data_IF_355851052166
#
_entry.id   IF_355851052166
#
_cell.length_a   1.000
_cell.length_b   1.000
_cell.length_c   1.000
_cell.angle_alpha   90.00
_cell.angle_beta   90.00
_cell.angle_gamma   90.00
#
_symmetry.space_group_name_H-M   'P 1'
#
loop_
_entity.id
_entity.type
_entity.pdbx_description
1 polymer ?
#
# COMPACT_ATOMS: atom_id res chain seq x y z
N UNK A 1 24.42 7.56 4.78
CA UNK A 1 23.52 8.80 5.56
C UNK A 1 23.71 8.63 6.71
N UNK A 2 24.00 9.41 7.41
CA UNK A 2 23.12 9.42 9.14
C UNK A 2 21.70 9.23 9.30
N UNK A 3 21.46 8.53 10.62
CA UNK A 3 20.45 9.03 10.88
C UNK A 3 19.87 9.96 11.78
N UNK A 4 18.81 10.59 11.67
CA UNK A 4 18.45 11.99 12.74
C UNK A 4 18.36 11.56 13.82
N UNK A 5 19.33 12.47 14.80
CA UNK A 5 19.51 12.00 16.01
C UNK A 5 17.84 12.34 16.31
N UNK A 6 17.58 11.33 17.55
CA UNK A 6 16.04 11.97 18.38
C UNK A 6 16.29 12.48 19.18
N UNK A 7 17.13 13.44 19.72
CA UNK A 7 17.20 14.42 20.66
C UNK A 7 18.34 15.39 19.86
N UNK A 8 17.95 16.13 19.56
CA UNK A 8 19.18 17.59 18.95
C UNK A 8 18.61 18.41 19.37
N UNK A 9 19.56 19.17 20.36
CA UNK A 9 19.68 20.36 20.81
C UNK A 9 19.89 21.57 20.14
N UNK A 10 20.61 20.89 18.79
CA UNK A 10 21.72 21.94 18.30
C UNK A 10 21.18 21.83 16.70
N UNK A 11 19.54 21.57 16.55
CA UNK A 11 19.13 21.18 15.29
C UNK A 11 18.45 22.22 14.64
N UNK A 12 17.76 22.55 13.49
CA UNK A 12 16.95 23.90 13.11
C UNK A 12 15.52 23.33 13.42
N UNK A 13 14.96 24.56 13.73
CA UNK A 13 13.28 24.63 13.51
C UNK A 13 12.66 25.12 12.99
N UNK A 14 11.85 24.21 11.98
CA UNK A 14 11.08 24.94 11.40
C UNK A 14 11.13 23.72 9.56
N UNK A 15 11.00 24.26 8.66
CA UNK A 15 11.07 23.92 7.09
C UNK A 15 12.76 23.03 7.29
N UNK A 16 12.57 21.75 6.92
CA UNK A 16 13.74 21.00 6.66
C UNK A 16 13.73 20.42 5.05
N UNK A 17 15.14 19.97 4.26
CA UNK A 17 15.10 19.14 2.86
C UNK A 17 14.53 17.88 3.50
N UNK A 18 13.74 16.78 2.18
CA UNK A 18 13.44 15.58 2.44
C UNK A 18 14.30 14.64 3.55
N UNK A 19 15.60 14.94 2.97
CA UNK A 19 16.61 14.87 3.57
C UNK A 19 18.00 15.36 3.84
N UNK A 20 18.81 14.57 4.98
CA UNK A 20 19.78 15.53 5.25
C UNK A 20 20.07 16.90 6.08
N UNK A 21 18.72 17.02 6.35
CA UNK A 21 18.53 18.61 7.02
C UNK A 21 18.71 18.03 8.81
N UNK A 22 19.12 19.26 9.60
CA UNK A 22 19.62 19.52 10.66
C UNK A 22 18.57 19.77 11.26
N UNK A 23 17.35 18.39 11.53
CA UNK A 23 16.26 18.88 12.13
C UNK A 23 16.40 18.52 13.86
N UNK A 24 15.65 19.33 14.87
CA UNK A 24 15.14 19.02 15.99
C UNK A 24 14.18 17.77 16.04
N UNK A 25 13.12 17.30 15.07
CA UNK A 25 12.34 16.67 15.32
C UNK A 25 10.93 17.50 15.92
N UNK A 26 11.33 18.79 16.06
CA UNK A 26 9.94 19.31 16.61
C UNK A 26 9.00 19.28 15.49
N UNK A 27 7.51 19.25 15.71
CA UNK A 27 6.09 19.18 14.39
C UNK A 27 5.82 20.32 14.72
N UNK A 28 5.79 21.19 13.67
CA UNK A 28 5.42 22.61 13.28
C UNK A 28 4.63 22.51 12.25
N UNK A 29 3.61 21.99 12.30
CA UNK A 29 2.54 21.91 11.13
C UNK A 29 1.89 23.19 10.76
N UNK A 30 1.99 24.38 11.38
CA UNK A 30 1.91 25.70 11.07
C UNK A 30 3.30 26.38 10.26
N UNK A 31 4.21 25.55 10.22
CA UNK A 31 5.69 26.23 9.66
C UNK A 31 6.10 24.48 8.98
N UNK A 32 5.54 24.41 7.65
CA UNK A 32 6.11 23.31 6.79
C UNK A 32 6.77 23.22 5.37
N UNK A 33 7.31 22.87 4.52
CA UNK A 33 7.90 22.86 3.78
C UNK A 33 7.23 22.61 2.04
N UNK A 34 6.36 21.41 2.86
CA UNK A 34 5.70 20.61 1.51
C UNK A 34 4.38 20.79 1.98
N UNK A 35 3.55 21.80 1.51
CA UNK A 35 1.87 21.84 1.49
C UNK A 35 1.31 20.86 1.55
N UNK A 36 1.62 20.01 0.15
CA UNK A 36 0.47 18.73 -0.24
C UNK A 36 0.88 17.80 1.18
N UNK A 37 1.76 18.07 2.21
CA UNK A 37 1.86 16.86 3.33
C UNK A 37 0.79 17.34 4.33
N UNK A 38 0.32 18.49 4.18
CA UNK A 38 -0.80 18.94 5.53
C UNK A 38 -2.43 18.26 4.71
N UNK A 39 -2.58 18.53 3.34
CA UNK A 39 -4.01 17.69 2.89
C UNK A 39 -3.83 16.46 2.68
N UNK A 40 -2.17 15.93 2.94
CA UNK A 40 -2.47 14.26 2.92
C UNK A 40 -2.45 13.60 4.35
N UNK A 41 -1.92 14.21 5.05
CA UNK A 41 -2.25 14.14 6.51
C UNK A 41 -3.42 14.00 7.19
N UNK A 42 -4.52 14.87 6.61
CA UNK A 42 -5.81 15.21 6.74
C UNK A 42 -6.64 13.87 5.94
N UNK A 43 -6.36 13.76 5.15
CA UNK A 43 -7.00 12.21 4.23
C UNK A 43 -6.36 11.45 4.87
N UNK A 44 -5.34 10.64 5.23
CA UNK A 44 -4.99 9.15 5.95
C UNK A 44 -5.56 9.37 7.14
N UNK A 45 -5.74 10.44 7.72
CA UNK A 45 -6.64 10.49 9.47
C UNK A 45 -8.09 9.68 9.23
N UNK A 46 -8.75 11.01 7.98
CA UNK A 46 -9.97 10.66 7.83
C UNK A 46 -9.88 9.42 7.29
N UNK A 47 -8.99 8.53 6.11
CA UNK A 47 -9.51 6.92 6.13
C UNK A 47 -9.12 5.62 7.38
N UNK A 48 -9.28 6.39 8.43
CA UNK A 48 -9.53 5.29 9.68
C UNK A 48 -10.55 4.51 9.82
N UNK A 49 -10.65 3.37 9.50
CA UNK A 49 -11.51 2.09 9.61
C UNK A 49 -10.62 0.73 10.49
N UNK A 50 -11.59 0.25 11.30
CA UNK A 50 -11.07 -1.19 11.64
C UNK A 50 -11.88 -2.13 10.64
N UNK A 51 -11.48 -3.46 10.73
CA UNK A 51 -12.32 -4.63 9.71
C UNK A 51 -13.31 -5.13 10.52
N UNK A 52 -13.28 -5.23 11.50
CA UNK A 52 -14.68 -5.83 11.93
C UNK A 52 -16.03 -4.96 12.14
N UNK A 53 -15.98 -3.84 11.78
CA UNK A 53 -17.12 -2.68 11.14
C UNK A 53 -17.64 -3.14 9.98
N UNK A 54 -17.08 -4.61 9.29
CA UNK A 54 -17.53 -5.10 8.20
C UNK A 54 -17.84 -6.79 8.62
N UNK A 55 -19.03 -6.75 8.51
CA UNK A 55 -19.43 -8.52 9.02
C UNK A 55 -19.12 -9.55 7.75
N UNK A 56 -18.20 -10.10 7.83
CA UNK A 56 -18.34 -11.55 7.34
C UNK A 56 -19.57 -12.47 7.22
N UNK A 57 -20.73 -12.65 7.61
CA UNK A 57 -21.36 -13.50 7.76
C UNK A 57 -21.73 -14.31 6.67
N UNK A 58 -22.11 -13.42 5.39
CA UNK A 58 -22.21 -13.74 4.38
C UNK A 58 -21.18 -14.59 3.43
N UNK A 59 -19.97 -14.05 3.68
CA UNK A 59 -18.80 -14.66 2.61
C UNK A 59 -18.45 -15.88 3.48
N UNK A 60 -18.49 -16.03 4.57
CA UNK A 60 -18.46 -17.42 5.34
C UNK A 60 -19.37 -18.42 4.77
N UNK A 61 -20.65 -18.30 4.32
CA UNK A 61 -21.39 -19.00 3.48
C UNK A 61 -21.20 -19.47 2.09
N UNK A 62 -20.58 -18.58 1.68
CA UNK A 62 -20.19 -18.53 0.76
C UNK A 62 -18.33 -19.35 0.29
N UNK A 63 -17.73 -19.03 0.93
CA UNK A 63 -16.78 -19.43 0.87
C UNK A 63 -16.06 -21.27 0.57
N UNK A 64 -17.14 -21.85 1.06
CA UNK A 64 -17.25 -23.46 0.73
C UNK A 64 -17.71 -23.58 -0.25
N UNK A 65 -18.00 -22.82 -1.17
CA UNK A 65 -18.40 -22.88 -2.57
C UNK A 65 -17.73 -22.16 -3.18
N UNK A 66 -16.41 -21.78 -2.79
CA UNK A 66 -15.49 -21.13 -4.40
C UNK A 66 -14.93 -22.14 -5.00
N UNK A 67 -14.37 -22.17 -6.30
CA UNK A 67 -13.93 -23.44 -6.73
C UNK A 67 -12.35 -23.45 -6.24
N UNK A 68 -11.98 -24.70 -6.76
CA UNK A 68 -10.53 -25.05 -6.41
C UNK A 68 -9.33 -23.58 -6.95
N UNK A 69 -9.77 -22.97 -8.41
CA UNK A 69 -9.36 -22.37 -8.43
C UNK A 69 -9.13 -21.23 -7.83
N UNK A 70 -10.46 -20.27 -7.53
CA UNK A 70 -10.77 -19.23 -6.96
C UNK A 70 -10.55 -19.20 -5.03
N UNK A 71 -10.40 -20.71 -4.61
CA UNK A 71 -9.98 -20.73 -3.43
C UNK A 71 -8.15 -20.77 -2.96
N UNK A 72 -7.62 -21.25 -4.21
CA UNK A 72 -6.24 -21.41 -3.91
C UNK A 72 -5.83 -20.10 -4.56
N UNK A 73 -6.15 -19.06 -5.46
CA UNK A 73 -5.99 -18.14 -5.40
C UNK A 73 -6.31 -16.79 -4.48
N UNK A 74 -7.48 -16.96 -3.87
CA UNK A 74 -7.66 -16.33 -2.48
C UNK A 74 -7.00 -16.66 -1.23
N UNK A 75 -6.21 -17.88 -1.36
CA UNK A 75 -5.15 -18.21 -0.74
C UNK A 75 -4.05 -17.60 -0.33
N UNK A 76 -3.37 -17.63 -2.11
CA UNK A 76 -2.47 -16.94 -2.06
C UNK A 76 -1.94 -15.50 -2.02
N UNK A 77 -3.25 -15.31 -2.14
CA UNK A 77 -3.15 -13.74 -2.21
C UNK A 77 -2.82 -13.06 -1.24
N UNK A 78 -3.72 -13.85 -0.03
CA UNK A 78 -3.66 -13.45 1.49
C UNK A 78 -2.24 -13.31 2.19
N UNK A 79 -1.97 -15.01 1.54
CA UNK A 79 -0.05 -15.33 2.14
C UNK A 79 0.65 -14.04 1.70
N UNK A 80 0.64 -13.69 0.45
CA UNK A 80 1.45 -12.32 0.07
C UNK A 80 0.94 -11.16 0.40
N UNK A 81 -0.20 -10.69 0.96
CA UNK A 81 -0.93 -9.21 1.28
C UNK A 81 0.18 -9.24 2.47
N UNK A 82 -0.12 -10.05 3.28
CA UNK A 82 0.02 -9.96 5.06
C UNK A 82 1.34 -10.35 4.98
N UNK A 83 2.26 -10.67 4.38
CA UNK A 83 3.83 -10.91 4.54
C UNK A 83 4.05 -9.57 3.93
N UNK A 84 4.06 -8.97 2.81
CA UNK A 84 4.42 -7.53 2.61
C UNK A 84 3.75 -6.83 3.37
N UNK A 85 2.91 -6.34 3.77
CA UNK A 85 2.38 -5.47 4.84
C UNK A 85 3.00 -5.10 5.80
N UNK A 86 2.92 -6.84 6.38
CA UNK A 86 3.97 -6.74 8.14
C UNK A 86 5.64 -6.35 7.85
N UNK A 87 6.09 -6.63 6.37
CA UNK A 87 7.59 -6.00 6.69
C UNK A 87 7.74 -4.61 6.36
N UNK A 88 6.31 -4.02 5.44
CA UNK A 88 6.53 -2.62 5.06
C UNK A 88 6.03 -1.78 6.58
N UNK A 89 5.62 -2.34 6.90
CA UNK A 89 5.40 -1.93 8.98
C UNK A 89 6.87 -1.87 9.79
N UNK A 90 7.59 -2.29 9.20
CA UNK A 90 8.63 -2.68 9.77
C UNK A 90 9.94 -1.80 9.24
N UNK A 91 9.70 -1.65 7.58
CA UNK A 91 10.30 -0.67 7.21
C UNK A 91 9.71 0.66 6.69
N UNK A 92 9.33 1.10 7.04
CA UNK A 92 8.58 2.29 6.94
C UNK A 92 9.12 3.82 8.67
N UNK A 93 9.16 2.75 9.71
CA UNK A 93 9.94 3.35 10.83
C UNK A 93 11.31 3.46 10.25
N UNK A 94 12.14 2.44 9.86
CA UNK A 94 13.34 2.57 9.34
C UNK A 94 13.64 3.76 8.73
N UNK A 95 12.93 3.48 7.20
CA UNK A 95 12.82 4.88 6.35
C UNK A 95 12.76 6.66 6.94
N UNK A 96 11.85 6.43 8.02
CA UNK A 96 10.93 8.02 8.17
C UNK A 96 12.56 8.47 9.45
N UNK A 97 13.24 7.28 9.83
CA UNK A 97 14.99 7.78 10.38
C UNK A 97 16.11 8.52 10.01
N UNK A 98 15.52 8.66 8.21
CA UNK A 98 16.48 9.62 7.34
C UNK A 98 15.55 10.47 6.52
N UNK A 99 14.59 10.53 6.74
CA UNK A 99 13.77 11.38 6.42
C UNK A 99 13.54 12.82 7.52
N UNK A 100 14.13 14.08 7.31
CA UNK A 100 14.30 15.15 8.10
C UNK A 100 13.31 16.20 7.58
N UNK A 101 12.13 16.38 6.90
CA UNK A 101 11.18 16.75 6.92
C UNK A 101 10.06 16.36 7.60
N UNK A 102 10.13 16.43 8.78
CA UNK A 102 8.99 16.46 9.73
C UNK A 102 7.99 16.07 9.21
N UNK A 103 7.24 17.00 8.65
CA UNK A 103 5.83 16.27 8.02
C UNK A 103 5.72 15.15 7.34
N UNK A 104 6.95 14.77 6.33
CA UNK A 104 7.04 13.65 5.97
C UNK A 104 7.04 12.67 6.57
N UNK A 105 7.80 12.54 7.71
CA UNK A 105 8.13 11.92 8.59
C UNK A 105 6.88 11.02 9.09
N UNK A 106 5.78 12.46 9.27
CA UNK A 106 4.59 11.59 10.08
C UNK A 106 3.81 11.19 9.30
N UNK A 107 3.88 11.29 8.35
CA UNK A 107 2.96 10.69 6.86
C UNK A 107 3.47 9.30 6.65
N UNK A 108 4.88 8.59 6.95
CA UNK A 108 5.57 7.56 7.06
C UNK A 108 5.01 7.12 8.18
N UNK A 109 4.98 7.44 9.43
CA UNK A 109 4.23 6.45 10.82
C UNK A 109 3.11 6.48 10.65
N UNK A 110 2.09 7.89 9.91
CA UNK A 110 0.25 6.50 9.56
C UNK A 110 0.76 5.40 8.84
N UNK A 111 1.14 6.13 7.73
CA UNK A 111 1.19 5.05 6.49
C UNK A 111 1.35 3.23 7.03
N UNK A 112 2.70 3.37 8.48
CA UNK A 112 3.06 2.33 9.14
C UNK A 112 1.93 1.63 9.92
N UNK A 113 0.74 2.84 10.81
CA UNK A 113 -0.24 2.12 11.27
C UNK A 113 -1.28 1.59 10.34
N UNK A 114 -1.36 2.44 9.39
CA UNK A 114 -2.46 1.58 8.10
C UNK A 114 -2.07 0.32 7.86
N UNK A 115 -0.66 0.23 7.67
CA UNK A 115 -0.11 -1.55 7.09
C UNK A 115 -0.69 -2.20 8.45
N UNK A 116 -0.85 -1.98 9.87
CA UNK A 116 -0.86 -2.79 10.86
C UNK A 116 -2.50 -3.51 10.61
N UNK A 117 -3.17 -2.34 9.94
CA UNK A 117 -4.68 -2.49 10.12
C UNK A 117 -5.06 -3.42 8.63
N UNK A 118 -4.40 -3.10 7.91
CA UNK A 118 -4.30 -4.63 6.35
C UNK A 118 -3.60 -5.48 6.77
N UNK A 119 -2.75 -5.58 7.51
CA UNK A 119 -2.46 -6.90 8.53
C UNK A 119 -3.57 -7.83 9.26
N UNK A 120 -3.97 -7.11 10.35
CA UNK A 120 -4.98 -7.68 11.06
C UNK A 120 -6.43 -7.80 10.09
N UNK A 121 -6.85 -6.65 9.13
CA UNK A 121 -7.57 -7.43 8.52
C UNK A 121 -7.53 -8.94 7.45
N UNK A 122 -6.49 -9.08 7.25
CA UNK A 122 -6.31 -10.66 6.25
C UNK A 122 -6.38 -11.46 7.84
N UNK A 123 -6.22 -11.14 8.82
CA UNK A 123 -6.06 -12.04 10.19
C UNK A 123 -7.34 -12.50 10.26
N UNK A 124 -8.71 -11.23 10.18
CA UNK A 124 -9.54 -11.50 10.55
C UNK A 124 -10.66 -12.18 9.61
N UNK A 125 -10.12 -11.91 8.37
CA UNK A 125 -10.97 -13.25 6.77
C UNK A 125 -10.74 -14.28 7.29
N UNK A 126 -9.38 -14.05 7.26
CA UNK A 126 -8.83 -16.01 7.94
C UNK A 126 -9.32 -16.48 8.87
N UNK A 127 -9.41 -15.77 10.08
CA UNK A 127 -10.16 -16.66 11.23
C UNK A 127 -11.51 -16.95 11.02
N UNK A 128 -12.45 -15.83 10.05
CA UNK A 128 -14.11 -16.33 9.74
C UNK A 128 -13.80 -16.75 8.90
N UNK A 129 -13.18 -17.18 7.91
CA UNK A 129 -13.86 -17.99 6.59
C UNK A 129 -12.94 -19.09 6.57
N UNK A 130 -11.58 -19.33 7.39
CA UNK A 130 -11.31 -20.88 7.35
C UNK A 130 -11.19 -21.35 8.52
N UNK A 131 -10.52 -22.23 8.99
CA UNK A 131 -10.02 -23.42 10.02
C UNK A 131 -8.59 -22.70 9.95
N UNK A 132 -8.00 -23.18 11.48
CA UNK A 132 -7.18 -23.21 12.10
C UNK A 132 -5.71 -23.86 11.12
N UNK A 133 -6.01 -24.91 10.61
CA UNK A 133 -4.88 -25.63 9.95
C UNK A 133 -4.72 -24.65 8.73
N UNK A 134 -5.81 -24.68 8.01
CA UNK A 134 -5.54 -23.96 6.72
C UNK A 134 -5.71 -22.53 7.07
N UNK A 135 -5.59 -21.84 7.92
CA UNK A 135 -5.01 -20.51 8.36
C UNK A 135 -3.32 -20.28 8.46
N UNK A 136 -3.17 -21.57 9.19
CA UNK A 136 -1.40 -21.67 9.57
C UNK A 136 -0.92 -22.21 8.31
N UNK A 137 -1.23 -22.91 7.50
CA UNK A 137 -0.92 -22.76 6.27
C UNK A 137 -0.64 -21.88 5.35
N UNK A 138 -1.88 -21.13 5.36
CA UNK A 138 -1.63 -19.43 4.29
C UNK A 138 -0.88 -18.38 4.91
N UNK A 139 -0.57 -18.77 6.17
CA UNK A 139 0.10 -17.76 6.71
C UNK A 139 1.90 -18.29 6.26
N UNK A 140 2.38 -19.53 6.02
CA UNK A 140 3.52 -20.37 6.24
C UNK A 140 3.70 -20.10 4.80
N UNK A 141 2.98 -20.13 3.23
CA UNK A 141 3.21 -19.73 1.64
C UNK A 141 4.09 -19.17 1.17
N UNK A 142 4.02 -17.82 1.96
CA UNK A 142 4.88 -16.62 1.58
C UNK A 142 6.33 -17.39 1.34
N UNK A 143 7.28 -18.35 2.30
CA UNK A 143 7.93 -18.81 2.11
C UNK A 143 7.97 -20.37 1.75
N UNK A 144 7.11 -21.17 1.91
CA UNK A 144 6.77 -22.89 1.56
C UNK A 144 6.71 -22.59 -0.12
N UNK A 145 5.75 -21.62 -0.83
CA UNK A 145 5.49 -21.41 -2.22
C UNK A 145 6.90 -20.51 -2.65
N UNK A 146 7.55 -21.25 -3.34
CA UNK A 146 8.66 -20.97 -4.55
C UNK A 146 8.76 -19.72 -5.20
N UNK A 147 7.44 -19.66 -5.84
CA UNK A 147 7.02 -18.58 -6.54
C UNK A 147 6.83 -17.49 -5.59
N UNK A 148 6.09 -17.05 -5.18
CA UNK A 148 6.14 -16.45 -3.79
C UNK A 148 7.06 -16.25 -3.23
N UNK A 149 8.14 -16.66 -2.19
CA UNK A 149 8.95 -15.92 -1.92
C UNK A 149 9.92 -15.94 -2.72
N UNK A 150 10.12 -16.21 -3.96
CA UNK A 150 11.11 -15.50 -4.97
C UNK A 150 10.79 -14.09 -5.58
N UNK A 151 8.98 -13.95 -5.85
CA UNK A 151 8.74 -12.81 -5.47
C UNK A 151 8.68 -11.70 -4.55
N UNK A 152 8.80 -12.07 -3.35
CA UNK A 152 8.85 -10.96 -2.11
C UNK A 152 10.07 -10.66 -1.79
N UNK A 153 10.52 -11.67 -2.47
CA UNK A 153 12.58 -11.22 -2.29
C UNK A 153 13.01 -10.01 -3.12
N UNK A 154 11.90 -9.78 -4.10
CA UNK A 154 12.17 -8.44 -4.99
C UNK A 154 12.07 -7.37 -4.03
N UNK A 155 11.24 -7.37 -3.21
CA UNK A 155 11.06 -5.78 -2.19
C UNK A 155 11.99 -5.98 -0.71
N UNK A 156 11.86 -7.47 -0.32
CA UNK A 156 11.99 -7.31 0.95
C UNK A 156 13.87 -7.24 1.04
N UNK A 157 14.33 -7.28 -0.31
CA UNK A 157 15.72 -7.42 -0.59
C UNK A 157 16.50 -6.23 -0.68
N UNK A 158 15.71 -5.48 -1.17
CA UNK A 158 15.80 -3.64 -1.32
C UNK A 158 15.92 -2.87 -0.04
N UNK A 159 14.38 -3.66 0.76
CA UNK A 159 14.65 -3.10 2.52
C UNK A 159 15.80 -3.04 3.24
N UNK A 160 15.79 -4.64 2.89
CA UNK A 160 17.09 -5.00 3.67
C UNK A 160 18.27 -4.71 3.46
N UNK A 161 18.82 -4.14 1.53
CA UNK A 161 19.94 -3.72 1.99
C UNK A 161 20.00 -2.39 2.28
N UNK A 162 18.84 -1.74 1.91
CA UNK A 162 18.84 -0.14 3.08
C UNK A 162 19.36 -0.29 4.28
N UNK A 163 18.37 -1.38 4.91
CA UNK A 163 19.05 -1.49 6.54
C UNK A 163 20.14 -1.97 7.03
N UNK A 164 21.02 -2.48 6.06
CA UNK A 164 22.37 -2.62 6.21
C UNK A 164 23.45 -1.72 5.80
N UNK A 165 23.03 -1.30 4.65
CA UNK A 165 23.52 -0.38 3.93
C UNK A 165 22.83 0.73 3.78
N UNK A 166 22.28 1.90 4.97
CA UNK A 166 21.67 3.54 4.36
C UNK A 166 22.67 4.68 3.85
N UNK A 167 23.23 4.19 2.34
CA UNK A 167 23.96 5.02 1.27
C UNK A 167 22.44 5.69 0.67
N UNK A 168 22.75 6.86 0.02
CA UNK A 168 21.66 7.59 -0.66
C UNK A 168 20.74 6.54 -1.73
N UNK A 169 21.71 5.99 -2.23
CA UNK A 169 21.44 5.16 -3.38
C UNK A 169 20.25 3.70 -2.73
N UNK A 170 20.74 3.17 -1.81
CA UNK A 170 19.96 2.21 -1.07
C UNK A 170 18.85 2.64 -0.41
N UNK A 171 18.56 4.46 0.02
CA UNK A 171 17.68 5.13 0.23
C UNK A 171 16.33 5.17 -0.94
N UNK A 172 17.39 5.47 -2.52
CA UNK A 172 16.42 5.98 -3.46
C UNK A 172 15.25 4.50 -4.18
N UNK A 173 16.54 2.85 -3.70
CA UNK A 173 15.85 1.85 -3.89
C UNK A 173 14.94 1.71 -3.17
N UNK A 174 15.27 1.50 -1.91
CA UNK A 174 14.10 1.35 -1.21
C UNK A 174 12.49 2.07 -1.38
N UNK A 175 12.54 3.66 -1.76
CA UNK A 175 11.44 4.34 -1.72
C UNK A 175 11.29 3.92 -3.50
N UNK A 176 11.66 3.25 -4.52
CA UNK A 176 11.14 2.58 -5.79
C UNK A 176 10.56 1.62 -5.50
N UNK A 177 11.07 0.19 -4.37
CA UNK A 177 10.51 -0.56 -4.05
C UNK A 177 9.01 -0.43 -3.56
N UNK A 178 8.84 0.82 -2.56
CA UNK A 178 7.52 0.89 -1.38
C UNK A 178 6.94 1.31 -2.83
N UNK A 179 7.56 2.14 -4.25
CA UNK A 179 6.50 2.21 -4.42
C UNK A 179 5.47 1.55 -5.82
N UNK A 180 6.87 0.61 -6.35
CA UNK A 180 6.29 -0.37 -6.64
C UNK A 180 5.16 -1.14 -6.03
N UNK A 181 5.24 -1.45 -4.63
CA UNK A 181 4.68 -2.68 -3.89
C UNK A 181 2.95 -1.68 -3.61
N UNK A 182 3.52 -0.41 -3.17
CA UNK A 182 1.80 0.34 -3.24
C UNK A 182 1.20 0.63 -4.30
N UNK A 183 2.00 0.59 -5.73
CA UNK A 183 1.10 0.87 -7.27
C UNK A 183 1.22 -0.36 -8.34
N UNK A 184 1.66 -0.82 -8.05
CA UNK A 184 1.87 -2.12 -8.97
C UNK A 184 1.57 -3.84 -8.23
N UNK A 185 2.04 -3.87 -7.01
CA UNK A 185 2.02 -5.30 -6.69
C UNK A 185 1.01 -6.05 -6.06
N UNK A 186 0.00 -4.87 -5.71
CA UNK A 186 -1.44 -5.29 -4.96
C UNK A 186 -2.66 -5.75 -6.26
N UNK A 187 -2.40 -5.12 -7.29
CA UNK A 187 -2.97 -5.21 -8.15
C UNK A 187 -3.88 -6.26 -8.89
N UNK A 188 -2.81 -7.30 -9.06
CA UNK A 188 -3.71 -8.61 -9.61
C UNK A 188 -4.62 -9.37 -8.35
N UNK A 189 -4.15 -9.10 -7.05
CA UNK A 189 -4.68 -9.50 -5.74
C UNK A 189 -5.99 -8.55 -5.94
N UNK A 190 -5.94 -7.17 -5.78
CA UNK A 190 -7.54 -6.62 -6.03
C UNK A 190 -8.30 -7.01 -7.18
N UNK A 191 -7.71 -6.85 -8.04
CA UNK A 191 -8.33 -7.29 -9.38
C UNK A 191 -9.43 -8.51 -8.91
N UNK A 192 -8.95 -9.77 -8.76
CA UNK A 192 -8.94 -10.89 -7.91
C UNK A 192 -10.38 -10.57 -7.11
N UNK A 193 -9.95 -9.88 -5.96
CA UNK A 193 -11.71 -9.96 -5.02
C UNK A 193 -12.15 -9.26 -5.51
N UNK A 194 -12.21 -8.11 -6.46
CA UNK A 194 -13.44 -7.51 -7.60
C UNK A 194 -13.96 -8.17 -8.53
N UNK A 195 -13.02 -9.12 -9.24
CA UNK A 195 -13.85 -10.15 -10.24
C UNK A 195 -15.12 -11.12 -9.06
N UNK A 196 -14.45 -11.40 -8.13
CA UNK A 196 -15.56 -12.55 -7.35
C UNK A 196 -16.76 -11.50 -6.68
N UNK A 197 -16.25 -10.16 -6.34
CA UNK A 197 -17.09 -9.21 -5.98
C UNK A 197 -18.25 -8.96 -7.30
N UNK A 198 -17.87 -8.54 -8.20
CA UNK A 198 -18.75 -8.76 -9.33
C UNK A 198 -19.36 -9.80 -10.04
N UNK A 199 -19.24 -11.04 -9.61
CA UNK A 199 -19.97 -12.44 -9.55
C UNK A 199 -20.91 -12.52 -8.08
N UNK A 200 -20.83 -11.63 -7.28
CA UNK A 200 -21.93 -11.57 -6.24
C UNK A 200 -20.72 -12.51 -5.09
N UNK A 201 -20.02 -12.72 -5.18
CA UNK A 201 -19.03 -13.84 -4.27
C UNK A 201 -18.21 -13.03 -3.42
N UNK A 202 -17.60 -13.27 -1.83
CA UNK A 202 -17.65 -12.54 -0.94
C UNK A 202 -17.20 -11.51 -1.14
N UNK A 203 -18.29 -10.62 -0.94
CA UNK A 203 -18.61 -9.13 -1.37
C UNK A 203 -18.46 -8.41 -0.18
N UNK A 204 -18.31 -8.98 0.94
CA UNK A 204 -17.77 -8.74 2.15
C UNK A 204 -15.79 -8.32 2.44
N UNK A 205 -15.77 -9.86 1.83
CA UNK A 205 -14.57 -9.51 1.62
C UNK A 205 -13.62 -8.50 0.92
N UNK A 206 -14.45 -8.18 0.05
CA UNK A 206 -14.23 -7.16 -1.32
C UNK A 206 -14.40 -6.20 -0.68
N UNK A 207 -15.23 -5.61 0.09
CA UNK A 207 -15.49 -4.65 1.04
C UNK A 207 -13.87 -4.04 1.53
N UNK A 208 -13.48 -4.92 2.23
CA UNK A 208 -12.14 -4.76 3.05
C UNK A 208 -10.82 -4.23 1.99
N UNK A 209 -11.14 -4.90 0.65
CA UNK A 209 -10.18 -4.84 0.24
C UNK A 209 -10.35 -3.34 -0.80
N UNK A 210 -11.58 -2.79 -0.52
CA UNK A 210 -11.54 -1.51 -0.83
C UNK A 210 -11.20 -0.41 -0.11
N UNK A 211 -11.38 -0.74 1.20
CA UNK A 211 -10.64 0.06 1.83
C UNK A 211 -9.26 0.10 2.25
N UNK A 212 -8.34 -0.93 2.16
CA UNK A 212 -7.24 -1.61 1.86
C UNK A 212 -6.87 -0.86 0.53
N UNK A 213 -6.99 -0.64 -0.30
CA UNK A 213 -6.87 -0.12 -1.75
C UNK A 213 -6.93 1.42 -1.81
N UNK A 214 -8.12 1.78 -1.27
CA UNK A 214 -8.36 3.13 -1.10
C UNK A 214 -6.81 3.74 -0.23
N UNK A 215 -6.41 3.03 1.10
CA UNK A 215 -5.44 3.78 1.38
C UNK A 215 -4.24 3.89 0.81
N UNK A 216 -3.56 2.06 -0.45
CA UNK A 216 -2.35 2.10 -0.82
C UNK A 216 -2.61 3.20 -2.09
N UNK A 217 -3.29 3.79 -2.45
CA UNK A 217 -3.63 4.75 -3.29
C UNK A 217 -3.06 6.49 -2.84
N UNK A 218 -3.44 6.11 -1.45
CA UNK A 218 -2.45 7.42 -0.43
C UNK A 218 -1.44 7.01 -0.56
N UNK A 219 -1.10 5.95 -0.08
CA UNK A 219 0.16 5.35 -0.03
C UNK A 219 1.43 5.60 -1.40
N UNK A 220 0.64 5.27 -2.47
CA UNK A 220 1.11 5.69 -3.30
C UNK A 220 1.57 7.14 -3.84
N UNK A 221 0.65 7.97 -3.17
CA UNK A 221 0.63 9.61 -3.80
C UNK A 221 2.02 9.82 -2.89
N UNK A 222 2.22 9.75 -1.73
CA UNK A 222 2.91 9.66 -0.91
C UNK A 222 4.15 9.53 -1.28
N UNK A 223 4.60 8.10 -1.89
CA UNK A 223 5.73 8.00 -3.05
C UNK A 223 6.31 8.75 -4.00
N UNK A 224 4.98 8.94 -4.64
CA UNK A 224 5.46 9.70 -5.78
C UNK A 224 5.82 11.21 -5.50
N UNK A 225 5.28 11.84 -4.04
CA UNK A 225 5.67 13.16 -3.83
C UNK A 225 6.76 13.15 -3.51
N UNK A 226 7.42 12.12 -2.76
CA UNK A 226 8.63 11.91 -2.24
C UNK A 226 9.67 11.48 -3.30
N UNK A 227 9.48 11.21 -4.50
CA UNK A 227 10.43 11.11 -5.61
C UNK A 227 10.63 12.26 -6.24
N UNK A 228 9.62 13.11 -6.43
CA UNK A 228 9.90 14.21 -7.14
C UNK A 228 10.07 15.40 -6.22
N UNK A 229 9.90 15.38 -4.97
CA UNK A 229 10.99 16.31 -3.80
C UNK A 229 12.08 16.14 -4.53
N UNK A 230 13.06 14.91 -4.22
CA UNK A 230 13.56 14.25 -3.70
C UNK A 230 14.55 14.75 -4.86
N UNK A 231 14.09 14.06 -6.69
CA UNK A 231 14.17 14.89 -7.70
C UNK A 231 14.59 16.48 -7.86
N UNK A 232 14.10 16.87 -7.46
CA UNK A 232 13.93 18.49 -7.17
C UNK A 232 15.17 19.36 -6.17
N UNK A 233 15.23 18.13 -5.37
CA UNK A 233 16.24 19.45 -4.22
C UNK A 233 17.56 18.82 -4.65
N UNK A 234 17.52 16.95 -5.08
CA UNK A 234 18.77 16.37 -5.15
C UNK A 234 19.06 15.84 -6.28
N UNK A 235 18.70 16.54 -7.76
CA UNK A 235 19.04 16.69 -9.11
C UNK A 235 20.39 15.68 -9.64
N UNK A 236 21.48 15.90 -8.53
CA UNK A 236 22.68 15.45 -8.23
C UNK A 236 22.44 13.99 -8.08
N UNK A 237 21.63 13.20 -7.61
CA UNK A 237 21.32 12.00 -7.40
C UNK A 237 21.04 11.60 -8.66
N UNK A 238 19.64 11.99 -9.21
CA UNK A 238 18.94 11.54 -10.14
C UNK A 238 19.80 11.47 -11.88
N UNK A 239 20.62 10.81 -11.67
CA UNK A 239 21.62 10.87 -13.07
C UNK A 239 20.64 9.74 -14.08
N UNK A 240 21.35 9.94 -15.68
CA UNK A 240 20.31 9.05 -16.47
C UNK A 240 20.84 7.31 -16.03
N UNK A 241 21.74 7.28 -15.16
CA UNK A 241 21.87 5.66 -14.62
C UNK A 241 20.98 5.13 -13.84
N UNK A 242 20.84 6.28 -12.89
CA UNK A 242 19.85 6.14 -11.97
C UNK A 242 18.84 6.33 -12.59
N UNK A 243 18.08 7.00 -13.16
CA UNK A 243 16.85 6.57 -14.02
C UNK A 243 16.85 5.10 -14.88
N UNK A 244 17.75 5.14 -15.44
CA UNK A 244 17.86 3.82 -16.27
C UNK A 244 17.45 2.54 -14.96
N UNK A 245 18.23 2.61 -14.05
CA UNK A 245 17.71 1.74 -12.83
C UNK A 245 16.72 1.93 -13.07
N UNK A 246 15.70 3.23 -11.86
CA UNK A 246 14.66 3.24 -11.45
C UNK A 246 13.24 2.47 -12.54
N UNK A 247 13.63 2.69 -14.14
CA UNK A 247 12.98 2.17 -14.62
C UNK A 247 13.09 0.81 -15.05
N UNK A 248 14.10 0.24 -15.02
CA UNK A 248 14.11 -0.83 -14.95
C UNK A 248 13.93 -2.11 -13.65
N UNK A 249 13.46 -1.21 -12.47
CA UNK A 249 12.76 -1.78 -11.40
C UNK A 249 11.87 -2.00 -11.24
N UNK A 250 10.66 -0.77 -11.96
CA UNK A 250 9.68 -0.60 -12.37
C UNK A 250 8.96 -2.02 -13.63
N UNK A 251 10.37 -2.15 -14.86
CA UNK A 251 9.63 -2.94 -15.27
C UNK A 251 9.97 -4.25 -14.72
N UNK A 252 10.66 -4.80 -13.80
CA UNK A 252 10.59 -6.15 -13.10
C UNK A 252 9.61 -6.04 -12.54
N UNK A 253 9.35 -5.13 -11.38
CA UNK A 253 7.76 -5.37 -10.51
C UNK A 253 7.11 -5.38 -11.45
N UNK A 254 6.74 -4.73 -12.63
CA UNK A 254 5.47 -5.40 -13.34
C UNK A 254 5.83 -6.61 -14.15
N UNK A 255 6.78 -7.38 -14.32
CA UNK A 255 7.04 -8.49 -14.79
C UNK A 255 6.16 -9.44 -13.95
N UNK A 256 7.55 -9.27 -12.69
CA UNK A 256 7.00 -10.37 -11.62
C UNK A 256 5.45 -9.96 -11.24
N UNK A 257 4.59 -8.94 -11.04
CA UNK A 257 3.29 -8.76 -11.00
C UNK A 257 2.23 -9.72 -11.98
N UNK A 258 2.38 -9.90 -13.17
CA UNK A 258 2.14 -10.25 -14.22
C UNK A 258 2.35 -11.95 -14.19
N UNK A 259 3.57 -12.12 -14.08
CA UNK A 259 4.24 -13.73 -13.98
C UNK A 259 3.05 -14.58 -12.55
N UNK A 260 3.25 -13.21 -11.56
CA UNK A 260 2.20 -13.76 -10.49
C UNK A 260 0.56 -14.00 -10.49
N UNK A 261 0.47 -12.69 -11.06
CA UNK A 261 -1.52 -12.67 -11.37
C UNK A 261 -1.43 -13.92 -12.72
N UNK A 262 -0.66 -14.11 -13.11
CA UNK A 262 -0.84 -15.36 -14.03
C UNK A 262 -0.95 -16.85 -13.36
N UNK A 263 0.10 -16.85 -12.59
CA UNK A 263 0.00 -18.08 -11.66
C UNK A 263 -1.36 -18.20 -10.86
N UNK A 264 -1.61 -17.19 -10.03
CA UNK A 264 -2.73 -17.20 -9.33
C UNK A 264 -3.96 -17.34 -9.82
N UNK A 265 -4.12 -17.22 -11.42
CA UNK A 265 -5.44 -17.39 -11.56
C UNK A 265 -5.76 -18.87 -12.62
N UNK A 266 -4.36 -19.29 -12.83
CA UNK A 266 -4.60 -20.20 -14.00
C UNK A 266 -5.11 -20.56 -15.35
N UNK A 267 -5.75 -18.87 -15.53
CA UNK A 267 -6.82 -18.62 -16.44
C UNK A 267 -7.81 -19.46 -16.04
N UNK A 268 -8.13 -19.59 -15.19
CA UNK A 268 -8.63 -20.19 -14.47
C UNK A 268 -10.76 -19.66 -13.78
N UNK A 269 -10.39 -18.00 -13.37
CA UNK A 269 -11.26 -17.19 -12.86
C UNK A 269 -12.03 -16.52 -13.68
N UNK A 270 -13.01 -16.82 -13.86
CA UNK A 270 -14.39 -16.43 -14.67
C UNK A 270 -14.06 -15.12 -15.04
N UNK A 271 -14.14 -14.17 -15.57
CA UNK A 271 -13.61 -13.09 -16.05
C UNK A 271 -12.39 -11.80 -15.64
N UNK A 272 -11.44 -12.94 -15.42
CA UNK A 272 -10.40 -12.10 -14.77
C UNK A 272 -8.92 -13.08 -15.84
N UNK A 273 -8.45 -13.37 -16.53
CA UNK A 273 -7.39 -14.05 -17.78
C UNK A 273 -6.20 -13.42 -17.67
N UNK A 274 -5.43 -14.21 -18.32
CA UNK A 274 -3.90 -14.18 -18.09
C UNK A 274 -4.14 -12.54 -19.12
N UNK A 275 -4.08 -12.31 -20.19
CA UNK A 275 -4.44 -11.33 -21.02
C UNK A 275 -4.79 -10.21 -20.41
N UNK A 276 -5.77 -10.09 -19.94
CA UNK A 276 -6.01 -9.01 -18.66
C UNK A 276 -5.25 -8.73 -17.66
N UNK A 277 -5.24 -9.31 -16.94
CA UNK A 277 -3.88 -9.27 -15.86
C UNK A 277 -2.41 -8.50 -16.89
N UNK A 278 -2.03 -8.82 -17.91
CA UNK A 278 -0.58 -8.87 -18.23
C UNK A 278 -1.16 -7.16 -18.64
N UNK A 279 -2.14 -6.88 -19.65
CA UNK A 279 -2.18 -5.59 -20.35
C UNK A 279 -2.90 -4.40 -18.79
N UNK A 280 -2.98 -5.14 -18.11
CA UNK A 280 -3.77 -4.37 -17.26
C UNK A 280 -2.34 -3.51 -16.21
N UNK A 281 -1.25 -4.65 -15.65
CA UNK A 281 -0.48 -4.42 -15.36
C UNK A 281 1.28 -3.50 -15.88
N UNK A 282 0.74 -3.49 -17.31
CA UNK A 282 1.55 -3.30 -18.28
C UNK A 282 0.60 -1.10 -18.22
N UNK A 283 -0.31 -0.98 -17.96
CA UNK A 283 -1.11 -0.02 -17.79
C UNK A 283 -0.76 1.01 -16.90
N UNK A 284 -0.87 -0.18 -15.48
CA UNK A 284 -0.62 0.86 -14.60
C UNK A 284 1.27 0.95 -14.92
N UNK A 285 2.02 -0.09 -14.99
CA UNK A 285 3.63 0.59 -14.59
C UNK A 285 3.87 2.12 -15.93
N UNK A 286 3.26 2.10 -16.76
CA UNK A 286 3.13 2.95 -17.98
C UNK A 286 2.73 4.65 -16.39
N UNK A 287 1.43 4.60 -16.22
CA UNK A 287 1.01 5.85 -15.77
C UNK A 287 1.68 5.89 -14.25
N UNK A 288 2.31 4.79 -13.50
CA UNK A 288 3.66 4.98 -12.45
C UNK A 288 4.64 5.60 -13.12
N UNK A 289 5.13 5.37 -13.69
CA UNK A 289 6.19 5.92 -14.72
C UNK A 289 5.91 7.53 -15.02
N UNK A 290 4.71 7.64 -15.83
CA UNK A 290 4.48 9.13 -16.16
C UNK A 290 4.30 10.04 -14.83
N UNK A 291 3.97 9.43 -13.79
CA UNK A 291 3.28 10.33 -12.80
C UNK A 291 4.91 10.51 -11.98
N UNK A 292 6.01 10.13 -12.35
CA UNK A 292 7.63 10.50 -11.27
C UNK A 292 8.60 11.14 -12.61
N UNK A 293 7.56 11.45 -13.81
CA UNK A 293 8.23 11.86 -15.01
C UNK A 293 9.48 11.10 -15.76
N UNK A 294 8.82 9.64 -16.03
CA UNK A 294 9.88 9.01 -16.76
C UNK A 294 9.10 8.56 -17.96
N UNK A 295 9.97 7.99 -19.19
CA UNK A 295 8.91 7.24 -20.16
C UNK A 295 8.35 6.23 -19.92
N UNK A 296 7.01 6.37 -20.76
CA UNK A 296 6.16 4.96 -20.89
C UNK A 296 7.06 3.49 -21.31
N UNK A 297 7.29 2.53 -20.19
CA UNK A 297 7.73 1.29 -20.87
C UNK A 297 6.61 0.47 -21.79
N UNK A 298 5.23 0.70 -22.13
CA UNK A 298 4.52 0.14 -23.04
C UNK A 298 3.73 1.08 -23.20
N UNK A 299 4.56 1.76 -24.67
CA UNK A 299 3.43 3.02 -25.43
C UNK A 299 2.45 2.20 -26.28
N UNK A 300 2.51 0.72 -26.43
CA UNK A 300 1.17 0.57 -27.08
C UNK A 300 -0.03 0.29 -26.41
N UNK A 301 0.07 0.13 -24.83
CA UNK A 301 -1.12 0.18 -23.86
C UNK A 301 -1.19 1.61 -23.85
N UNK A 302 -2.56 1.91 -23.94
CA UNK A 302 -3.04 3.28 -23.93
C UNK A 302 -3.77 3.51 -22.94
N UNK A 303 -4.75 2.60 -22.70
CA UNK A 303 -6.14 2.82 -22.37
C UNK A 303 -6.18 1.23 -21.16
N UNK A 304 -7.11 1.70 -20.09
CA UNK A 304 -7.21 0.77 -18.91
C UNK A 304 -8.10 -0.37 -19.28
N UNK A 305 -7.65 -1.75 -19.80
CA UNK A 305 -7.98 -2.62 -19.92
C UNK A 305 -9.68 -3.21 -18.93
N UNK A 306 -9.37 -2.73 -17.80
CA UNK A 306 -10.29 -2.94 -16.44
C UNK A 306 -10.39 -1.83 -16.10
N UNK A 307 -10.87 -1.20 -16.83
CA UNK A 307 -12.03 0.36 -16.07
C UNK A 307 -12.78 0.18 -15.02
N UNK A 308 -14.09 -1.17 -15.49
CA UNK A 308 -14.74 -1.26 -14.44
C UNK A 308 -14.20 -0.95 -13.05
N UNK A 309 -13.15 -1.76 -12.58
CA UNK A 309 -12.29 -1.43 -11.59
C UNK A 309 -12.26 -0.50 -10.84
N UNK A 310 -12.33 0.77 -11.48
CA UNK A 310 -12.30 2.10 -10.78
C UNK A 310 -13.46 2.48 -10.20
N UNK A 311 -14.66 1.50 -10.62
CA UNK A 311 -16.11 1.88 -10.05
C UNK A 311 -15.81 0.90 -8.87
N UNK A 312 -15.49 -0.11 -8.51
CA UNK A 312 -14.92 -0.86 -7.46
C UNK A 312 -14.19 0.00 -5.98
N UNK A 313 -12.72 0.39 -7.17
CA UNK A 313 -12.34 1.42 -6.13
C UNK A 313 -12.53 2.93 -5.48
N UNK A 314 -13.52 3.26 -6.34
CA UNK A 314 -13.96 4.19 -6.05
C UNK A 314 -14.88 4.50 -4.93
N UNK A 315 -14.39 4.54 -3.78
CA UNK A 315 -15.42 5.30 -2.25
C UNK A 315 -16.01 6.02 -2.57
N UNK A 316 -16.34 7.21 -3.15
CA UNK A 316 -17.07 8.57 -3.20
C UNK A 316 -18.70 7.68 -3.21
N UNK A 317 -18.97 6.78 -3.66
CA UNK A 317 -20.20 6.33 -3.74
C UNK A 317 -20.64 5.73 -2.78
N UNK A 318 -19.67 5.13 -1.62
CA UNK A 318 -20.29 5.10 -0.67
C UNK A 318 -19.83 5.40 0.87
N UNK A 319 -18.93 6.50 0.88
CA UNK A 319 -19.26 7.37 1.46
C UNK A 319 -20.66 8.16 2.06
N UNK A 320 -21.79 8.27 1.59
CA UNK A 320 -22.70 9.26 1.93
C UNK A 320 -23.09 8.29 2.91
N UNK A 321 -23.29 6.95 2.47
CA UNK A 321 -24.24 6.04 3.20
C UNK A 321 -23.17 5.49 4.54
N UNK A 322 -22.07 5.30 5.20
CA UNK A 322 -21.05 5.85 5.41
C UNK A 322 -21.49 6.39 7.11
N UNK A 323 -21.17 7.51 6.04
CA UNK A 323 -21.48 9.34 7.12
C UNK A 323 -22.41 9.30 7.94
N UNK A 324 -23.74 9.05 7.62
CA UNK A 324 -24.30 9.09 7.84
C UNK A 324 -25.14 8.09 8.92
N UNK A 325 -24.74 6.77 8.74
CA UNK A 325 -24.28 5.86 9.77
C UNK A 325 -23.71 5.97 10.81
N UNK A 326 -22.47 6.51 10.81
CA UNK A 326 -22.03 6.87 11.79
C UNK A 326 -22.44 8.14 13.00
N UNK A 327 -22.59 9.87 12.07
CA UNK A 327 -23.45 10.16 12.79
C UNK A 327 -24.62 10.12 13.58
N UNK A 328 -25.53 8.92 13.21
CA UNK A 328 -26.76 9.12 14.18
C UNK A 328 -25.85 8.20 15.34
N UNK A 329 -24.83 7.44 15.54
CA UNK A 329 -24.35 6.96 16.54
C UNK A 329 -23.12 7.72 17.63
N UNK A 330 -22.54 8.90 16.89
CA UNK A 330 -21.94 10.35 17.77
C UNK A 330 -22.61 10.79 18.57
N UNK A 331 -23.80 10.93 18.13
CA UNK A 331 -25.10 11.35 18.87
C UNK A 331 -25.51 11.65 20.20
N UNK A 332 -24.85 9.65 20.46
CA UNK A 332 -25.24 9.74 22.15
C UNK A 332 -23.97 9.56 23.04
N UNK A 333 -22.61 9.81 22.60
CA UNK A 333 -22.03 9.72 23.80
C UNK A 333 -20.83 11.20 23.63
N UNK A 334 -21.31 12.41 23.56
CA UNK A 334 -20.89 13.70 23.68
C UNK A 334 -21.55 14.51 24.87
N UNK A 335 -21.90 13.54 25.76
CA UNK A 335 -22.02 14.20 27.12
C UNK A 335 -21.50 14.10 28.21
N UNK A 336 -19.93 14.60 28.71
CA UNK A 336 -19.60 14.26 29.71
C UNK A 336 -19.34 15.74 30.12
N UNK A 337 -20.13 16.36 31.18
CA UNK A 337 -20.30 17.28 31.65
C UNK A 337 -18.86 17.45 32.63
N UNK A 338 -18.06 18.00 32.93
CA UNK A 338 -16.69 18.56 33.65
C UNK A 338 -17.21 18.65 34.71
N UNK A 339 -18.87 18.96 35.32
CA UNK A 339 -19.01 19.68 36.42
C UNK A 339 -18.86 18.95 37.58
N UNK A 340 -18.51 17.66 37.88
CA UNK A 340 -18.88 16.55 38.35
C UNK A 340 -17.79 16.48 39.41
N UNK A 341 -16.51 17.01 38.90
CA UNK A 341 -15.35 17.06 39.71
C UNK A 341 -14.77 18.05 40.66
N UNK A 342 -16.14 18.12 42.07
CA UNK A 342 -15.47 18.61 43.30
C UNK A 342 -15.85 17.77 44.33
#
# INVERSE_FOLDING_TARGET
MDKKLIFNEHGERGTQSMIGGNTTNLREWNRIKYDWANQMYRTMLNNFWIPEEISLNEDVKQFPYLTDYERRAFDKIIAFLNFLDSIQSENLPNLSRYITASEVASLLNIQAFQEEIHAQSYSYILDTVTNPITRDKIYDEWRTDKTLLERNRFIADAYQCFSDDPSEANLIYTIIANYILEGIYFYSGFSFFYTLARQGKMTATSTIFKYINRDEVTHLVLFQNIIRELRRERPDLFTPELEAKITDMIRQGAENEIAWGQYITDDKILGLNNVLIERYIKYLANIRLEAIGLPHLYPEIKENPMEWIESFSNLNSTKTDFFEAKVTNYTKAAAFDFDDLE
#
